data_IF_929078500618
#
_entry.id   IF_929078500618
#
_cell.length_a   1.000
_cell.length_b   1.000
_cell.length_c   1.000
_cell.angle_alpha   90.00
_cell.angle_beta   90.00
_cell.angle_gamma   90.00
#
_symmetry.space_group_name_H-M   'P 1'
#
loop_
_entity.id
_entity.type
_entity.pdbx_description
1 polymer ?
#
# COMPACT_ATOMS: atom_id res chain seq x y z
N UNK A 1 11.95 26.05 21.05
CA UNK A 1 11.18 26.20 20.55
C UNK A 1 10.35 24.51 19.56
N UNK A 2 8.65 24.95 19.28
CA UNK A 2 8.06 23.59 19.24
C UNK A 2 8.85 23.20 17.79
N UNK A 3 9.05 21.86 17.55
CA UNK A 3 9.45 21.40 16.07
C UNK A 3 8.07 21.74 15.07
N UNK A 4 8.88 22.06 13.59
CA UNK A 4 7.56 22.03 13.16
C UNK A 4 7.02 20.72 12.45
N UNK A 5 5.64 20.42 12.27
CA UNK A 5 4.96 18.71 12.18
C UNK A 5 5.00 19.19 10.73
N UNK A 6 5.17 18.05 9.85
CA UNK A 6 5.02 17.69 8.80
C UNK A 6 4.11 16.56 8.05
N UNK A 7 3.08 16.84 7.24
CA UNK A 7 2.20 15.73 7.11
C UNK A 7 2.73 15.29 5.59
N UNK A 8 3.64 14.18 5.12
CA UNK A 8 3.76 13.46 3.93
C UNK A 8 2.74 12.56 3.21
N UNK A 9 2.32 12.99 2.36
CA UNK A 9 1.21 12.21 1.80
C UNK A 9 1.96 10.81 0.53
N UNK A 10 2.01 9.69 0.70
CA UNK A 10 2.94 9.02 -0.34
C UNK A 10 1.80 8.76 -0.97
N UNK A 11 1.22 9.01 -2.88
CA UNK A 11 0.76 8.18 -3.74
C UNK A 11 1.16 6.89 -4.08
N UNK A 12 0.80 6.43 -4.96
CA UNK A 12 0.83 4.90 -5.29
C UNK A 12 1.91 5.15 -6.44
N UNK A 13 1.92 6.07 -7.06
CA UNK A 13 3.00 6.34 -8.25
C UNK A 13 4.53 6.01 -7.29
N UNK A 14 4.30 6.63 -6.07
CA UNK A 14 6.03 6.32 -4.73
C UNK A 14 6.13 4.58 -4.34
N UNK A 15 5.69 4.25 -4.83
CA UNK A 15 6.28 2.71 -4.74
C UNK A 15 6.25 1.75 -5.68
N UNK A 16 5.58 1.90 -7.10
CA UNK A 16 5.69 0.87 -8.24
C UNK A 16 4.87 -0.22 -7.67
N UNK A 17 5.06 -0.86 -8.84
CA UNK A 17 3.98 -2.09 -9.33
C UNK A 17 4.41 -3.82 -9.01
N UNK A 18 5.81 -3.71 -8.34
CA UNK A 18 6.42 -4.82 -8.00
C UNK A 18 7.10 -4.72 -6.73
N UNK A 19 7.38 -6.03 -6.31
CA UNK A 19 7.89 -5.74 -4.88
C UNK A 19 9.56 -5.31 -5.20
N UNK A 20 10.28 -5.64 -6.33
CA UNK A 20 11.55 -5.20 -6.77
C UNK A 20 11.33 -3.16 -6.56
N UNK A 21 10.34 -3.34 -7.80
CA UNK A 21 10.42 -1.78 -8.12
C UNK A 21 10.05 -0.74 -6.88
N UNK A 22 9.23 -1.71 -5.39
CA UNK A 22 8.84 -1.20 -4.32
C UNK A 22 9.86 -0.59 -3.59
N UNK A 23 11.19 -1.77 -3.30
CA UNK A 23 12.54 -1.28 -2.79
C UNK A 23 12.75 -0.39 -3.22
N UNK A 24 13.19 0.01 -4.70
CA UNK A 24 13.62 1.32 -5.21
C UNK A 24 13.36 1.98 -4.93
N UNK A 25 11.90 2.61 -5.16
CA UNK A 25 11.35 3.68 -5.02
C UNK A 25 11.16 3.93 -3.59
N UNK A 26 11.17 3.37 -2.42
CA UNK A 26 11.14 3.74 -1.12
C UNK A 26 12.28 3.88 -0.92
N UNK A 27 13.77 3.50 -1.29
CA UNK A 27 15.13 3.95 -0.97
C UNK A 27 15.07 5.84 -1.69
N UNK A 28 14.54 6.22 -2.82
CA UNK A 28 14.98 7.08 -3.41
C UNK A 28 14.04 8.34 -2.26
N UNK A 29 12.58 7.85 -2.03
CA UNK A 29 11.66 8.58 -1.57
C UNK A 29 12.41 8.52 0.12
N UNK A 30 12.73 7.43 0.45
CA UNK A 30 14.02 7.48 1.92
C UNK A 30 14.86 8.95 2.41
N UNK A 31 15.38 9.22 0.98
CA UNK A 31 16.54 10.41 1.08
C UNK A 31 15.62 11.57 0.96
N UNK A 32 14.22 12.09 0.53
CA UNK A 32 13.89 13.18 0.35
C UNK A 32 13.20 13.28 1.73
N UNK A 33 12.98 12.76 2.55
CA UNK A 33 12.13 11.90 4.10
C UNK A 33 13.38 12.32 5.00
N UNK A 34 14.61 12.24 4.48
CA UNK A 34 15.37 12.14 5.71
C UNK A 34 16.08 13.41 5.24
N UNK A 35 15.80 14.43 4.37
CA UNK A 35 16.07 16.11 4.65
C UNK A 35 15.43 17.12 5.09
N UNK A 36 13.85 16.04 5.31
CA UNK A 36 12.95 16.75 6.05
C UNK A 36 13.29 16.72 7.69
N UNK A 37 13.85 15.69 7.98
CA UNK A 37 14.21 15.34 9.04
C UNK A 37 15.65 15.37 9.81
N UNK A 38 16.25 15.83 8.50
CA UNK A 38 17.71 16.24 8.71
C UNK A 38 16.92 18.19 9.11
N UNK A 39 16.76 18.59 8.57
CA UNK A 39 15.88 19.96 8.25
C UNK A 39 14.91 19.90 9.48
N UNK A 40 14.97 19.21 10.52
CA UNK A 40 14.22 19.41 12.51
C UNK A 40 12.66 19.17 11.85
N UNK A 41 12.08 18.98 10.69
CA UNK A 41 10.99 18.88 10.79
C UNK A 41 10.34 17.24 11.91
N UNK A 42 9.23 17.09 12.32
CA UNK A 42 8.68 15.84 13.03
C UNK A 42 7.74 15.21 12.07
N UNK A 43 7.68 13.94 11.15
CA UNK A 43 6.95 13.73 10.30
C UNK A 43 6.05 12.85 10.74
N UNK A 44 5.34 13.14 9.82
CA UNK A 44 3.59 12.04 9.69
C UNK A 44 3.75 11.74 8.62
N UNK A 45 3.79 10.37 8.03
CA UNK A 45 3.74 9.99 6.70
C UNK A 45 2.93 9.01 7.04
N UNK A 46 1.67 9.26 5.39
CA UNK A 46 1.04 8.33 5.11
C UNK A 46 0.96 7.79 3.75
N UNK A 47 0.00 6.79 3.10
CA UNK A 47 0.87 6.59 2.40
C UNK A 47 -0.73 5.36 1.49
N UNK A 48 -0.39 5.78 0.21
CA UNK A 48 -1.61 4.39 -0.70
C UNK A 48 -1.13 2.93 -0.60
N UNK A 49 -2.04 2.05 -0.55
CA UNK A 49 -1.65 0.72 -0.67
C UNK A 49 -2.38 -0.05 -1.88
N UNK A 50 -2.52 0.63 -2.84
CA UNK A 50 -3.51 -0.11 -4.16
C UNK A 50 -3.10 -1.17 -4.56
N UNK A 51 -1.93 -1.34 -5.97
CA UNK A 51 -1.29 -2.51 -5.94
C UNK A 51 -1.21 -3.14 -4.85
N UNK A 52 -0.34 -3.02 -3.69
CA UNK A 52 0.14 -4.16 -2.86
C UNK A 52 -1.53 -4.93 -2.00
N UNK A 53 -2.03 -4.12 -1.69
CA UNK A 53 -3.81 -5.01 -1.22
C UNK A 53 -4.34 -5.78 -2.70
N UNK A 54 -4.03 -5.38 -3.43
CA UNK A 54 -4.65 -6.60 -4.50
C UNK A 54 -3.27 -7.48 -4.90
N UNK A 55 -2.70 -7.43 -4.50
CA UNK A 55 -1.84 -8.56 -4.75
C UNK A 55 -1.87 -9.65 -3.76
N UNK A 56 -2.28 -9.41 -2.19
CA UNK A 56 -2.28 -9.75 -1.56
C UNK A 56 -3.40 -10.84 -1.04
N UNK A 57 -4.41 -9.99 -1.79
CA UNK A 57 -5.80 -10.55 -1.69
C UNK A 57 -6.15 -11.55 -2.99
N UNK A 58 -5.20 -11.49 -3.84
CA UNK A 58 -5.05 -12.18 -5.15
C UNK A 58 -4.34 -13.92 -4.75
N UNK A 59 -2.92 -13.19 -3.46
CA UNK A 59 -2.23 -14.33 -3.38
C UNK A 59 -3.09 -15.55 -2.39
N UNK A 60 -3.79 -14.40 -1.56
CA UNK A 60 -4.84 -15.27 -0.09
C UNK A 60 -5.78 -16.43 -1.50
N UNK A 61 -6.34 -15.50 -2.25
CA UNK A 61 -7.37 -16.48 -3.16
C UNK A 61 -6.80 -17.30 -3.49
N UNK A 62 -5.80 -17.48 -4.35
CA UNK A 62 -5.39 -18.60 -5.14
C UNK A 62 -4.54 -20.05 -4.12
N UNK A 63 -3.78 -18.83 -2.80
CA UNK A 63 -3.30 -20.48 -2.12
C UNK A 63 -5.01 -21.28 -1.91
N UNK A 64 -6.28 -20.17 -1.53
CA UNK A 64 -7.10 -20.88 -0.97
C UNK A 64 -7.95 -22.13 -2.39
N UNK A 65 -7.82 -22.01 -3.58
CA UNK A 65 -7.75 -22.81 -4.83
C UNK A 65 -7.03 -23.98 -4.48
N UNK A 66 -5.43 -24.02 -3.86
CA UNK A 66 -4.80 -25.14 -3.46
C UNK A 66 -4.51 -25.52 -2.57
N UNK A 67 -4.89 -24.65 -1.35
CA UNK A 67 -5.68 -25.83 -0.25
C UNK A 67 -6.41 -25.13 0.25
N UNK A 68 -7.68 -26.13 -0.04
CA UNK A 68 -8.95 -26.03 0.63
C UNK A 68 -8.96 -25.85 2.27
N UNK A 69 -8.13 -25.88 3.22
CA UNK A 69 -8.56 -25.44 4.50
C UNK A 69 -8.17 -24.20 4.89
N UNK A 70 -7.37 -23.29 3.79
CA UNK A 70 -7.03 -21.81 4.35
C UNK A 70 -8.19 -21.05 3.60
N UNK A 71 -9.14 -20.40 4.52
CA UNK A 71 -10.23 -19.17 4.06
C UNK A 71 -9.46 -18.13 3.77
N UNK A 72 -10.04 -17.70 2.72
CA UNK A 72 -9.52 -16.21 1.91
C UNK A 72 -9.64 -15.06 2.85
N UNK A 73 -8.65 -14.38 2.99
CA UNK A 73 -8.46 -13.40 4.31
C UNK A 73 -9.56 -12.03 3.61
N UNK A 74 -10.67 -11.93 4.34
CA UNK A 74 -11.61 -10.61 3.67
C UNK A 74 -10.50 -9.15 3.13
N UNK A 75 -10.70 -8.76 2.82
CA UNK A 75 -9.90 -7.18 2.15
C UNK A 75 -9.65 -6.36 3.07
N UNK A 76 -10.54 -5.58 4.08
CA UNK A 76 -10.03 -5.54 5.53
C UNK A 76 -9.01 -5.66 6.08
N UNK A 77 -8.54 -7.15 6.22
CA UNK A 77 -6.93 -7.77 6.89
C UNK A 77 -6.24 -7.86 5.35
N UNK A 78 -6.44 -7.83 4.30
CA UNK A 78 -5.74 -7.76 2.87
C UNK A 78 -5.26 -5.64 3.06
N UNK A 79 -5.63 -5.14 3.47
CA UNK A 79 -5.61 -4.05 3.48
C UNK A 79 -4.56 -3.51 4.73
N UNK A 80 -5.12 -4.24 6.17
CA UNK A 80 -4.08 -4.14 7.51
C UNK A 80 -2.77 -5.08 7.13
N UNK A 81 -3.02 -5.96 6.61
CA UNK A 81 -1.41 -6.50 6.14
C UNK A 81 -0.41 -5.65 4.78
N UNK A 82 -1.43 -4.92 3.92
CA UNK A 82 -0.59 -3.78 3.56
C UNK A 82 -0.03 -2.88 4.00
N UNK A 83 -0.35 -2.47 4.44
CA UNK A 83 -0.09 -1.29 6.12
C UNK A 83 1.54 -1.47 6.75
N UNK A 84 0.90 -3.15 6.57
CA UNK A 84 2.11 -3.23 7.62
C UNK A 84 3.44 -3.56 6.69
N UNK A 85 2.94 -3.95 5.13
CA UNK A 85 4.19 -4.34 4.22
C UNK A 85 4.66 -2.93 3.63
N UNK A 86 4.07 -2.25 3.16
CA UNK A 86 4.36 -0.88 2.71
C UNK A 86 5.22 0.03 3.76
N UNK A 87 4.56 -0.05 5.16
CA UNK A 87 5.19 0.72 6.11
C UNK A 87 6.63 0.25 7.21
N UNK A 88 6.71 -0.99 6.69
CA UNK A 88 7.75 -1.70 7.04
C UNK A 88 8.82 -1.37 6.04
N UNK A 89 8.97 -1.38 4.88
CA UNK A 89 9.63 -1.19 3.72
C UNK A 89 9.71 0.45 3.75
N UNK A 90 9.05 1.09 3.88
CA UNK A 90 9.60 2.29 4.33
C UNK A 90 10.26 2.98 5.45
N UNK A 91 9.99 2.14 6.74
CA UNK A 91 10.67 2.34 7.96
C UNK A 91 12.17 2.17 7.86
N UNK A 92 12.00 0.48 7.12
CA UNK A 92 13.75 0.67 7.10
C UNK A 92 14.30 1.23 5.99
N UNK A 93 14.16 1.52 4.97
CA UNK A 93 14.87 2.74 4.51
C UNK A 93 15.02 3.95 5.05
N UNK A 94 13.61 3.82 5.14
CA UNK A 94 14.09 5.56 6.25
C UNK A 94 15.11 5.94 7.31
N UNK A 95 14.96 4.52 8.18
CA UNK A 95 15.91 4.09 9.41
C UNK A 95 17.16 4.24 8.77
N UNK A 96 17.57 3.23 7.74
CA UNK A 96 19.07 3.04 7.01
C UNK A 96 19.42 4.35 6.35
N UNK A 97 18.62 4.96 6.03
CA UNK A 97 19.13 6.69 5.29
C UNK A 97 19.39 7.52 6.54
N UNK A 98 18.64 7.53 7.67
CA UNK A 98 18.95 8.42 8.60
C UNK A 98 20.44 8.21 9.67
N UNK A 99 20.40 6.43 9.23
CA UNK A 99 21.87 5.97 10.18
C UNK A 99 23.16 6.56 9.90
N UNK A 100 22.99 6.11 8.31
CA UNK A 100 24.00 6.97 6.89
C UNK A 100 24.36 8.44 7.37
N UNK A 101 23.38 9.00 7.46
CA UNK A 101 23.97 10.20 7.84
C UNK A 101 24.20 10.86 9.08
N UNK A 102 24.06 9.82 10.44
CA UNK A 102 24.58 9.79 11.39
C UNK A 102 23.44 10.65 12.20
N UNK A 103 21.83 10.57 12.01
CA UNK A 103 20.92 10.78 12.17
C UNK A 103 20.01 9.58 13.18
N UNK A 104 20.19 9.61 14.15
CA UNK A 104 19.48 8.79 15.30
C UNK A 104 18.22 8.83 16.00
N UNK A 105 17.17 8.66 15.03
CA UNK A 105 15.88 8.87 15.19
C UNK A 105 15.21 7.46 14.99
N UNK A 106 14.08 7.41 15.62
CA UNK A 106 13.30 6.49 15.50
C UNK A 106 11.98 6.74 14.57
N UNK A 107 12.05 5.76 13.35
CA UNK A 107 10.91 5.09 12.65
C UNK A 107 9.91 3.80 12.76
N UNK A 108 8.61 4.51 13.03
CA UNK A 108 7.55 3.71 13.51
C UNK A 108 6.41 3.63 12.90
N UNK A 109 5.87 2.12 12.26
CA UNK A 109 4.97 2.07 11.72
C UNK A 109 3.77 1.95 12.05
N UNK A 110 2.63 2.33 12.19
CA UNK A 110 1.17 2.69 12.75
C UNK A 110 0.26 1.97 12.44
N UNK A 111 -0.45 0.76 12.49
CA UNK A 111 -1.83 0.25 11.72
C UNK A 111 -2.53 0.85 11.95
N UNK A 112 -3.34 1.74 11.49
CA UNK A 112 -4.85 2.51 11.60
C UNK A 112 -6.06 1.74 11.56
N UNK A 113 -6.93 2.10 12.16
CA UNK A 113 -8.24 1.59 11.43
C UNK A 113 -8.75 2.92 11.30
N UNK A 114 -10.30 2.58 10.15
CA UNK A 114 -10.78 3.83 9.76
C UNK A 114 -12.18 3.16 9.87
N UNK A 115 -13.04 4.45 11.01
CA UNK A 115 -14.59 3.86 11.14
C UNK A 115 -14.80 5.06 9.48
N UNK A 116 -16.04 3.96 9.37
CA UNK A 116 -16.78 4.02 7.91
C UNK A 116 -18.42 4.35 7.95
N UNK A 117 -18.98 5.02 7.49
CA UNK A 117 -20.60 5.48 7.80
C UNK A 117 -20.86 3.91 6.96
N UNK A 118 -21.59 3.50 7.78
CA UNK A 118 -22.63 2.10 7.27
C UNK A 118 -23.17 2.40 6.37
N UNK A 119 -23.90 3.44 5.80
CA UNK A 119 -24.67 3.38 5.05
C UNK A 119 -23.84 4.54 3.43
N UNK A 120 -22.72 4.51 3.33
CA UNK A 120 -22.10 5.13 2.62
C UNK A 120 -22.65 4.38 1.43
N UNK A 121 -22.70 5.28 0.75
CA UNK A 121 -23.02 4.72 -1.02
C UNK A 121 -22.26 3.87 -1.89
N UNK A 122 -20.77 4.05 -1.45
CA UNK A 122 -19.65 2.97 -1.70
C UNK A 122 -19.71 1.80 -1.43
N UNK A 123 -20.43 1.26 -0.33
CA UNK A 123 -20.91 -0.10 -0.35
C UNK A 123 -22.05 -0.72 -1.35
N UNK A 124 -22.83 0.01 -1.98
CA UNK A 124 -23.79 -0.48 -2.81
C UNK A 124 -23.16 0.40 -4.71
N UNK A 125 -22.08 1.05 -4.40
CA UNK A 125 -21.86 1.78 -5.53
C UNK A 125 -20.50 1.72 -5.59
N UNK A 126 -19.80 1.15 -5.71
CA UNK A 126 -18.18 1.11 -5.39
C UNK A 126 -17.88 2.05 -7.01
N UNK A 127 -17.10 3.08 -6.90
CA UNK A 127 -16.69 3.32 -7.81
C UNK A 127 -14.84 3.31 -8.19
N UNK A 128 -14.51 3.32 -6.73
CA UNK A 128 -12.93 2.60 -6.89
C UNK A 128 -12.65 1.23 -7.58
N UNK A 129 -11.88 1.24 -8.71
CA UNK A 129 -11.81 -0.24 -9.25
C UNK A 129 -10.18 -0.27 -8.57
N UNK A 130 -9.88 -1.98 -7.88
CA UNK A 130 -8.86 -2.31 -6.83
C UNK A 130 -8.39 -3.56 -8.15
N UNK A 131 -7.11 -3.38 -9.21
CA UNK A 131 -6.71 -4.42 -9.49
C UNK A 131 -5.28 -3.33 -10.72
N UNK A 132 -5.48 -4.72 -11.57
CA UNK A 132 -4.67 -4.39 -12.64
C UNK A 132 -4.92 -4.08 -14.37
N UNK A 133 -4.97 -3.30 -15.18
CA UNK A 133 -4.88 -3.24 -16.16
C UNK A 133 -4.66 -4.62 -17.05
N UNK A 134 -5.58 -5.06 -17.95
CA UNK A 134 -5.02 -6.15 -18.54
C UNK A 134 -5.82 -6.52 -19.91
N UNK A 135 -5.63 -7.34 -21.10
CA UNK A 135 -6.43 -7.69 -22.02
C UNK A 135 -7.54 -8.20 -22.06
N UNK A 136 -8.31 -7.85 -23.54
CA UNK A 136 -9.59 -8.29 -23.16
C UNK A 136 -9.49 -10.24 -22.92
N UNK A 137 -8.57 -10.70 -23.71
CA UNK A 137 -8.62 -12.48 -23.35
C UNK A 137 -8.12 -12.48 -22.05
N UNK A 138 -7.35 -11.66 -21.22
CA UNK A 138 -7.08 -12.00 -19.78
C UNK A 138 -8.26 -11.42 -19.06
N UNK A 139 -9.24 -11.09 -19.58
CA UNK A 139 -10.15 -10.15 -18.71
C UNK A 139 -11.45 -11.34 -18.86
N UNK A 140 -11.59 -11.94 -19.82
CA UNK A 140 -12.38 -13.10 -20.26
C UNK A 140 -11.91 -14.26 -19.36
N UNK A 141 -10.47 -14.53 -19.22
CA UNK A 141 -10.22 -15.58 -18.29
C UNK A 141 -10.39 -14.99 -16.58
N UNK A 142 -10.19 -13.76 -16.14
CA UNK A 142 -10.85 -13.89 -14.84
C UNK A 142 -12.64 -13.95 -14.63
N UNK A 143 -13.26 -13.10 -16.05
CA UNK A 143 -14.66 -13.49 -15.44
C UNK A 143 -15.01 -14.75 -15.33
N UNK A 144 -14.07 -15.78 -16.04
CA UNK A 144 -14.81 -17.34 -15.70
C UNK A 144 -14.31 -17.91 -14.59
N UNK A 145 -13.21 -17.29 -14.38
CA UNK A 145 -12.95 -17.17 -12.75
C UNK A 145 -13.73 -16.94 -11.46
N UNK A 146 -15.17 -16.03 -12.32
CA UNK A 146 -15.64 -15.83 -11.21
C UNK A 146 -15.12 -14.33 -10.45
N UNK A 147 -13.83 -13.14 -11.16
CA UNK A 147 -13.99 -12.45 -10.75
C UNK A 147 -14.40 -11.01 -11.39
N UNK A 148 -14.84 -10.21 -10.77
CA UNK A 148 -15.26 -8.63 -11.04
C UNK A 148 -14.13 -8.03 -12.56
N UNK A 149 -14.36 -7.78 -13.75
CA UNK A 149 -13.41 -6.92 -14.74
C UNK A 149 -14.90 -5.74 -15.20
N UNK A 150 -14.08 -4.74 -14.80
CA UNK A 150 -15.02 -3.76 -15.60
C UNK A 150 -14.00 -3.22 -17.09
N UNK A 151 -14.31 -3.22 -17.94
CA UNK A 151 -14.27 -2.27 -19.34
C UNK A 151 -14.06 -0.92 -18.89
N UNK A 152 -12.48 -0.58 -19.16
CA UNK A 152 -12.39 0.89 -19.23
C UNK A 152 -12.11 1.86 -20.38
N UNK A 153 -13.28 2.51 -20.85
CA UNK A 153 -12.72 3.81 -22.02
C UNK A 153 -11.44 4.22 -22.23
N UNK A 154 -10.97 3.69 -23.36
CA UNK A 154 -9.14 4.34 -23.16
C UNK A 154 -9.53 5.45 -23.87
#
# INVERSE_FOLDING_TARGET
>A
MSKKKVVVSLGHESFGNTTLAQWDAVKVTAKALADLVEADYQLTITHSNGPQVSMIHKAMTELRRVYIDYTPAPMCVCSAMSQGYVGYDIQNALRAELLDRGIFKTVSTILTQVCVDPYDEAFYEPTKLIGRYMSREDADIEIKKGNYVREIPG
#
